data_IF_820200132564
#
_entry.id   IF_820200132564
#
_cell.length_a   1.000
_cell.length_b   1.000
_cell.length_c   1.000
_cell.angle_alpha   90.00
_cell.angle_beta   90.00
_cell.angle_gamma   90.00
#
_symmetry.space_group_name_H-M   'P 1'
#
loop_
_entity.id
_entity.type
_entity.pdbx_description
1 polymer ?
#
# COMPACT_ATOMS: atom_id res chain seq x y z
N UNK A 1 -18.50 -17.89 20.34
CA UNK A 1 -18.58 -19.04 19.87
C UNK A 1 -19.80 -19.60 19.81
N UNK A 2 -21.01 -18.60 20.02
CA UNK A 2 -22.54 -19.21 20.25
C UNK A 2 -23.29 -18.78 19.20
N UNK A 3 -22.56 -17.24 18.00
CA UNK A 3 -23.92 -16.90 17.11
C UNK A 3 -24.08 -17.80 16.11
N UNK A 4 -23.42 -18.82 15.42
CA UNK A 4 -23.32 -19.40 13.86
C UNK A 4 -23.78 -20.48 13.64
N UNK A 5 -24.39 -21.06 14.82
CA UNK A 5 -25.52 -22.47 15.40
C UNK A 5 -26.65 -22.24 14.73
N UNK A 6 -26.72 -23.26 13.16
CA UNK A 6 -27.82 -23.48 12.91
C UNK A 6 -28.59 -21.86 12.09
N UNK A 7 -28.34 -20.97 11.29
CA UNK A 7 -28.69 -20.63 10.56
C UNK A 7 -28.34 -21.10 8.77
N UNK A 8 -29.65 -22.44 8.20
CA UNK A 8 -29.08 -22.64 7.13
C UNK A 8 -29.90 -21.15 6.22
N UNK A 9 -28.93 -20.57 5.28
CA UNK A 9 -29.05 -19.94 4.41
C UNK A 9 -30.10 -20.61 3.34
N UNK A 10 -30.80 -19.97 2.70
CA UNK A 10 -31.64 -20.45 1.66
C UNK A 10 -31.13 -19.97 0.81
N UNK A 11 -32.09 -20.68 -0.46
CA UNK A 11 -31.10 -20.90 -1.78
C UNK A 11 -30.81 -19.05 -2.35
N UNK A 12 -31.92 -18.15 -2.07
CA UNK A 12 -31.98 -16.91 -2.86
C UNK A 12 -30.74 -16.17 -1.74
N UNK A 13 -30.93 -16.60 -0.15
CA UNK A 13 -29.60 -15.78 0.46
C UNK A 13 -28.22 -16.67 0.07
N UNK A 14 -28.09 -17.43 -0.28
CA UNK A 14 -27.25 -17.88 -0.99
C UNK A 14 -26.44 -17.46 -2.55
N UNK A 15 -27.32 -17.53 -3.14
CA UNK A 15 -27.14 -16.55 -4.82
C UNK A 15 -26.95 -15.32 -4.50
N UNK A 16 -27.44 -14.69 -3.65
CA UNK A 16 -27.40 -13.06 -3.54
C UNK A 16 -26.01 -12.57 -2.45
N UNK A 17 -25.19 -13.53 -1.78
CA UNK A 17 -24.08 -13.85 -1.26
C UNK A 17 -23.10 -13.77 -2.41
N UNK A 18 -23.19 -15.14 -2.65
CA UNK A 18 -22.30 -15.42 -3.89
C UNK A 18 -22.32 -14.14 -4.57
N UNK A 19 -23.35 -13.65 -5.25
CA UNK A 19 -23.30 -12.60 -6.46
C UNK A 19 -22.12 -11.43 -5.70
N UNK A 20 -22.68 -10.96 -4.51
CA UNK A 20 -21.55 -9.83 -3.92
C UNK A 20 -20.13 -10.07 -3.50
N UNK A 21 -20.21 -11.45 -3.52
CA UNK A 21 -18.49 -12.43 -2.99
C UNK A 21 -17.80 -12.03 -4.52
N UNK A 22 -18.59 -12.49 -5.73
CA UNK A 22 -17.83 -12.37 -7.19
C UNK A 22 -17.63 -10.79 -7.02
N UNK A 23 -18.55 -9.86 -7.04
CA UNK A 23 -18.23 -8.27 -7.47
C UNK A 23 -17.44 -7.93 -6.57
N UNK A 24 -16.77 -8.44 -5.24
CA UNK A 24 -15.83 -7.97 -4.22
C UNK A 24 -14.60 -8.74 -5.01
N UNK A 25 -14.06 -9.80 -5.25
CA UNK A 25 -13.35 -10.38 -6.15
C UNK A 25 -12.82 -9.72 -7.47
N UNK A 26 -14.19 -9.54 -8.18
CA UNK A 26 -13.70 -8.64 -9.53
C UNK A 26 -12.62 -7.19 -8.83
N UNK A 27 -13.63 -6.80 -8.34
CA UNK A 27 -12.80 -5.51 -7.25
C UNK A 27 -11.60 -5.47 -6.79
N UNK A 28 -11.04 -6.39 -6.00
CA UNK A 28 -9.60 -7.07 -5.59
C UNK A 28 -8.86 -7.62 -7.19
N UNK A 29 -9.18 -8.17 -8.25
CA UNK A 29 -8.92 -8.69 -9.32
C UNK A 29 -7.88 -7.31 -9.86
N UNK A 30 -8.82 -6.20 -10.21
CA UNK A 30 -8.61 -5.28 -10.99
C UNK A 30 -7.99 -4.00 -9.78
N UNK A 31 -7.51 -4.34 -8.45
CA UNK A 31 -6.85 -3.53 -7.86
C UNK A 31 -5.32 -4.55 -7.86
N UNK A 32 -5.71 -6.19 -8.13
CA UNK A 32 -4.23 -6.72 -8.25
C UNK A 32 -3.33 -6.45 -9.33
N UNK A 33 -4.45 -6.04 -10.71
CA UNK A 33 -3.84 -6.20 -12.15
C UNK A 33 -3.30 -4.44 -11.73
N UNK A 34 -4.04 -3.86 -11.22
CA UNK A 34 -3.45 -2.05 -11.06
C UNK A 34 -2.21 -2.04 -10.27
N UNK A 35 -1.73 -2.87 -9.11
CA UNK A 35 -0.82 -2.79 -8.39
C UNK A 35 0.44 -4.19 -8.79
N UNK A 36 0.14 -4.67 -9.68
CA UNK A 36 0.71 -5.96 -10.09
C UNK A 36 0.81 -6.79 -9.04
N UNK A 37 -0.30 -7.45 -7.76
CA UNK A 37 0.05 -8.47 -6.93
C UNK A 37 -0.50 -9.50 -7.68
N UNK A 38 0.40 -10.22 -6.55
CA UNK A 38 1.33 -11.94 -6.82
C UNK A 38 0.65 -12.90 -5.61
N UNK A 39 0.40 -14.00 -5.84
CA UNK A 39 0.23 -15.07 -5.02
C UNK A 39 -0.54 -14.94 -3.92
N UNK A 40 -0.46 -14.43 -3.29
CA UNK A 40 -1.71 -14.19 -2.03
C UNK A 40 -2.56 -13.02 -1.76
N UNK A 41 -3.39 -13.12 -2.90
CA UNK A 41 -4.14 -11.71 -3.13
C UNK A 41 -4.32 -11.30 -2.03
N UNK A 42 -5.53 -12.03 -1.30
CA UNK A 42 -5.68 -11.86 0.15
C UNK A 42 -5.00 -11.18 0.99
N UNK A 43 -3.71 -11.27 1.45
CA UNK A 43 -2.60 -11.11 2.49
C UNK A 43 -1.77 -9.67 1.87
N UNK A 44 -2.09 -9.62 -0.10
CA UNK A 44 -1.43 -8.35 -0.65
C UNK A 44 -2.71 -7.17 -0.22
N UNK A 45 -4.10 -7.52 -0.80
CA UNK A 45 -4.91 -6.85 -0.13
C UNK A 45 -4.85 -6.52 1.13
N UNK A 46 -4.85 -7.20 2.12
CA UNK A 46 -4.97 -6.89 3.85
C UNK A 46 -3.81 -5.75 4.12
N UNK A 47 -2.67 -5.79 3.52
CA UNK A 47 -1.43 -5.42 3.43
C UNK A 47 -1.25 -4.11 2.82
N UNK A 48 -1.72 -3.94 1.69
CA UNK A 48 -2.10 -2.55 0.78
C UNK A 48 -2.98 -1.55 1.90
N UNK A 49 -4.14 -2.25 2.20
CA UNK A 49 -5.22 -1.65 3.04
C UNK A 49 -4.29 -0.66 4.47
N UNK A 50 -3.89 -1.89 5.25
CA UNK A 50 -2.94 -0.77 6.19
C UNK A 50 -2.31 -0.12 5.77
N UNK A 51 -1.09 0.47 4.60
CA UNK A 51 -0.06 1.12 4.24
C UNK A 51 -0.94 2.41 3.38
N UNK A 52 -2.00 2.17 3.04
CA UNK A 52 -2.89 2.91 2.45
C UNK A 52 -3.56 3.80 3.41
N UNK A 53 -4.36 3.22 4.73
CA UNK A 53 -5.07 4.13 5.49
C UNK A 53 -4.28 5.04 6.45
N UNK A 54 -4.51 6.25 6.10
CA UNK A 54 -4.13 7.14 7.07
C UNK A 54 -4.67 7.62 8.21
N UNK A 55 -3.84 7.37 9.43
CA UNK A 55 -4.72 7.51 10.75
C UNK A 55 -4.04 8.04 11.89
N UNK A 56 -4.50 8.44 12.84
CA UNK A 56 -3.88 9.35 13.95
C UNK A 56 -2.37 8.19 14.44
N UNK A 57 -2.58 6.87 14.47
CA UNK A 57 -1.62 6.30 14.88
C UNK A 57 -0.08 6.38 13.68
N UNK A 58 -0.92 5.66 12.54
CA UNK A 58 -0.40 5.55 11.19
C UNK A 58 0.60 6.82 11.23
N UNK A 59 -0.21 8.01 11.23
CA UNK A 59 0.55 9.36 10.87
C UNK A 59 1.70 9.53 12.08
N UNK A 60 1.53 9.23 12.95
CA UNK A 60 2.57 9.38 14.13
C UNK A 60 3.80 8.25 14.54
N UNK A 61 3.24 7.34 13.79
CA UNK A 61 4.54 6.19 13.59
C UNK A 61 5.33 6.63 12.69
N UNK A 62 4.87 6.84 11.11
CA UNK A 62 5.88 7.47 10.80
C UNK A 62 6.41 8.23 11.09
N UNK A 63 6.64 9.44 11.85
CA UNK A 63 7.59 11.01 11.83
C UNK A 63 8.32 10.46 13.45
N UNK A 64 7.95 9.41 14.45
CA UNK A 64 8.63 9.45 15.65
C UNK A 64 8.49 7.78 15.75
N UNK A 65 7.86 7.16 15.01
CA UNK A 65 7.50 5.59 15.30
C UNK A 65 6.75 5.09 16.79
N UNK A 66 6.66 4.11 16.88
CA UNK A 66 5.79 4.09 18.13
C UNK A 66 6.32 3.81 19.25
N UNK A 67 6.37 4.92 19.83
CA UNK A 67 7.69 5.05 21.37
C UNK A 67 6.13 5.10 21.93
N UNK A 68 6.32 4.24 23.51
CA UNK A 68 5.28 4.13 24.22
C UNK A 68 4.27 5.22 24.39
N UNK A 69 3.15 4.87 23.75
CA UNK A 69 1.94 5.57 23.32
C UNK A 69 0.82 4.74 24.05
N UNK A 70 -0.58 5.21 24.53
CA UNK A 70 -1.48 4.56 24.99
C UNK A 70 -2.38 3.87 23.36
N UNK A 71 -1.69 4.68 22.25
CA UNK A 71 -2.79 4.72 21.45
C UNK A 71 -2.48 3.38 20.61
N UNK A 72 -0.47 2.80 21.14
CA UNK A 72 0.09 1.32 20.72
C UNK A 72 -1.42 0.50 21.46
N UNK A 73 -1.61 0.15 22.13
CA UNK A 73 -2.17 -0.44 22.33
C UNK A 73 -3.88 -0.91 22.01
N UNK A 74 -4.79 0.25 21.38
CA UNK A 74 -5.70 0.10 20.51
C UNK A 74 -4.76 -0.39 19.02
N UNK A 75 -3.65 0.26 18.42
CA UNK A 75 -3.37 -0.09 17.32
C UNK A 75 -2.99 -2.08 17.68
N UNK A 76 -2.15 -2.51 18.40
CA UNK A 76 -2.34 -3.78 18.90
C UNK A 76 -3.55 -5.02 18.63
N UNK A 77 -4.69 -4.27 19.08
CA UNK A 77 -6.36 -5.10 19.25
C UNK A 77 -6.38 -5.43 17.28
N UNK A 78 -6.44 -4.05 16.95
CA UNK A 78 -6.56 -4.32 15.07
C UNK A 78 -5.51 -4.83 14.41
N UNK A 79 -4.36 -4.93 15.06
CA UNK A 79 -3.58 -6.27 13.99
C UNK A 79 -3.57 -7.32 15.09
N UNK A 80 -3.95 -7.45 15.78
CA UNK A 80 -4.58 -8.31 15.95
C UNK A 80 -5.81 -9.24 15.07
N UNK A 81 -6.83 -8.57 15.28
CA UNK A 81 -7.86 -8.67 14.10
C UNK A 81 -6.92 -8.94 12.63
N UNK A 82 -6.47 -8.02 11.86
CA UNK A 82 -5.56 -8.44 10.99
C UNK A 82 -4.84 -10.30 10.51
N UNK A 83 -3.99 -10.06 12.18
CA UNK A 83 -3.31 -11.55 12.10
C UNK A 83 -4.51 -12.98 11.77
N UNK A 84 -5.82 -12.57 12.76
CA UNK A 84 -6.75 -13.10 12.42
C UNK A 84 -7.43 -13.54 10.82
N UNK A 85 -7.02 -12.39 10.29
CA UNK A 85 -8.03 -12.46 8.43
C UNK A 85 -6.53 -12.64 7.96
N UNK A 86 -5.14 -12.53 8.49
CA UNK A 86 -4.22 -13.32 7.38
C UNK A 86 -4.19 -14.70 7.35
N UNK A 87 -4.68 -15.43 8.88
CA UNK A 87 -5.02 -16.93 8.50
C UNK A 87 -6.02 -17.45 9.06
N UNK A 88 -7.22 -16.73 7.87
CA UNK A 88 -8.18 -16.98 7.88
C UNK A 88 -8.73 -17.91 7.07
N UNK A 89 -9.44 -19.15 7.18
CA UNK A 89 -9.87 -20.29 6.57
C UNK A 89 -11.18 -19.84 5.79
N UNK A 90 -11.21 -20.05 4.76
CA UNK A 90 -12.30 -19.31 3.81
C UNK A 90 -12.97 -21.19 3.21
N UNK A 91 -12.40 -22.16 3.72
CA UNK A 91 -12.52 -23.83 2.62
C UNK A 91 -14.36 -23.55 3.65
N UNK A 92 -14.73 -23.53 5.15
CA UNK A 92 -16.07 -23.63 5.48
C UNK A 92 -17.19 -22.52 4.60
N UNK A 93 -17.21 -21.48 4.02
CA UNK A 93 -18.11 -20.86 3.40
C UNK A 93 -17.75 -20.96 1.97
N UNK A 94 -16.23 -21.49 1.01
CA UNK A 94 -16.42 -22.29 -0.24
C UNK A 94 -17.53 -23.10 -0.55
N UNK A 95 -17.43 -24.37 0.52
CA UNK A 95 -18.16 -25.51 0.71
C UNK A 95 -19.53 -25.01 1.19
N UNK A 96 -19.88 -23.79 1.82
CA UNK A 96 -21.61 -23.47 2.18
C UNK A 96 -21.87 -23.48 1.02
N UNK A 97 -21.33 -22.24 0.23
CA UNK A 97 -21.59 -21.94 -1.46
C UNK A 97 -21.56 -22.21 -1.90
N UNK A 98 -20.91 -23.61 -2.40
CA UNK A 98 -20.21 -24.42 -3.61
C UNK A 98 -19.58 -23.31 -4.71
N UNK A 99 -18.35 -22.58 -3.84
CA UNK A 99 -17.08 -21.60 -4.65
C UNK A 99 -16.16 -21.97 -4.70
N UNK A 100 -15.00 -21.25 -5.16
CA UNK A 100 -13.66 -21.93 -4.86
C UNK A 100 -12.66 -20.72 -5.22
N UNK A 101 -13.74 -19.13 -5.59
CA UNK A 101 -13.17 -18.14 -5.57
C UNK A 101 -11.79 -17.76 -4.52
N UNK A 102 -12.09 -17.88 -3.04
CA UNK A 102 -10.78 -17.91 -2.39
C UNK A 102 -9.78 -18.66 -2.38
N UNK A 103 -10.14 -20.34 -2.57
CA UNK A 103 -8.32 -20.75 -2.92
C UNK A 103 -8.11 -20.07 -3.77
N UNK A 104 -8.62 -19.57 -5.02
CA UNK A 104 -8.20 -19.25 -6.08
C UNK A 104 -7.62 -18.30 -6.26
N UNK A 105 -7.90 -17.08 -4.82
CA UNK A 105 -6.67 -16.06 -5.02
C UNK A 105 -5.67 -15.87 -3.77
N UNK A 106 -5.84 -17.48 -2.96
CA UNK A 106 -4.94 -17.50 -2.55
C UNK A 106 -3.35 -18.00 -2.59
N UNK A 107 -3.65 -18.32 -4.18
CA UNK A 107 -2.77 -19.21 -5.05
C UNK A 107 -3.02 -18.61 -6.25
N UNK A 108 -2.71 -17.19 -6.34
CA UNK A 108 -2.94 -16.36 -7.46
C UNK A 108 -1.63 -16.29 -8.55
N UNK A 109 -2.00 -16.52 -9.93
CA UNK A 109 -1.03 -16.52 -10.46
C UNK A 109 -1.09 -14.79 -11.44
N UNK A 110 -0.36 -14.10 -10.98
CA UNK A 110 -0.31 -13.04 -12.11
C UNK A 110 -0.04 -13.74 -13.63
N UNK A 111 -0.80 -12.85 -14.59
CA UNK A 111 -0.06 -13.07 -16.30
C UNK A 111 1.17 -11.88 -16.34
N UNK A 112 2.03 -12.78 -16.91
CA UNK A 112 3.24 -12.06 -17.23
C UNK A 112 2.95 -10.84 -17.60
N UNK A 113 3.30 -9.85 -17.25
CA UNK A 113 3.13 -8.00 -17.54
C UNK A 113 4.56 -7.46 -18.03
N UNK A 114 4.43 -6.73 -18.74
CA UNK A 114 5.66 -5.80 -18.63
C UNK A 114 6.14 -4.42 -17.90
N UNK A 115 7.20 -4.38 -17.21
CA UNK A 115 7.38 -3.94 -15.88
C UNK A 115 6.45 -2.11 -16.55
N UNK A 116 6.42 -1.82 -17.27
CA UNK A 116 5.35 -0.28 -17.46
C UNK A 116 4.12 -0.48 -17.91
N UNK A 117 3.23 -2.11 -17.21
CA UNK A 117 2.25 -1.72 -16.97
C UNK A 117 1.43 -1.63 -15.81
N UNK A 118 2.56 -2.00 -14.21
CA UNK A 118 2.03 -1.00 -13.13
C UNK A 118 2.96 -0.66 -12.50
N UNK A 119 2.72 -0.29 -11.43
CA UNK A 119 3.76 0.77 -10.16
C UNK A 119 4.85 -0.76 -9.71
N UNK A 120 5.82 -1.06 -10.24
CA UNK A 120 6.87 -1.85 -9.81
C UNK A 120 7.04 -1.73 -7.95
N UNK A 121 7.38 -0.54 -7.66
CA UNK A 121 7.89 0.04 -6.58
C UNK A 121 6.72 -0.10 -5.43
N UNK A 122 5.86 0.06 -5.45
CA UNK A 122 4.27 -0.16 -4.78
C UNK A 122 4.22 -1.69 -4.61
N UNK A 123 4.34 -2.82 -5.82
CA UNK A 123 3.95 -3.66 -5.76
C UNK A 123 4.92 -4.50 -4.85
N UNK A 124 6.90 -4.15 -4.80
CA UNK A 124 7.46 -4.75 -4.48
C UNK A 124 7.41 -4.40 -3.17
N UNK A 125 6.96 -3.13 -2.52
CA UNK A 125 7.20 -3.12 -1.04
C UNK A 125 5.84 -3.90 -0.34
N UNK A 126 4.61 -3.83 -1.17
CA UNK A 126 3.84 -4.39 -0.50
C UNK A 126 3.81 -6.06 -0.48
N UNK A 127 4.07 -6.44 -1.72
CA UNK A 127 4.59 -8.17 -1.28
C UNK A 127 5.63 -8.32 -0.31
N UNK A 128 6.78 -7.90 -0.05
CA UNK A 128 7.70 -7.87 1.20
C UNK A 128 7.33 -7.98 2.42
N UNK A 129 6.27 -6.62 2.92
CA UNK A 129 5.51 -6.36 3.95
C UNK A 129 4.41 -7.63 3.61
N UNK A 130 3.91 -7.73 2.99
CA UNK A 130 2.87 -8.89 3.02
C UNK A 130 3.51 -10.55 3.50
N UNK A 131 4.42 -10.45 3.03
CA UNK A 131 5.29 -12.14 3.23
C UNK A 131 5.71 -11.99 4.62
N UNK A 132 6.17 -10.85 5.35
CA UNK A 132 6.59 -10.30 7.01
C UNK A 132 5.86 -10.70 7.74
N UNK A 133 4.47 -9.83 7.56
CA UNK A 133 3.15 -10.09 8.57
C UNK A 133 2.24 -11.56 8.33
N UNK A 134 2.78 -12.15 7.35
CA UNK A 134 2.27 -13.20 6.89
C UNK A 134 3.36 -14.82 8.37
N UNK A 135 4.19 -14.13 8.00
CA UNK A 135 5.21 -14.92 8.82
C UNK A 135 5.08 -14.61 10.68
N UNK A 136 4.52 -13.66 11.13
CA UNK A 136 4.42 -13.28 12.02
C UNK A 136 3.71 -13.86 12.93
N UNK A 137 5.11 -14.28 13.91
CA UNK A 137 3.88 -15.41 14.71
C UNK A 137 3.18 -15.09 16.35
N UNK A 138 3.24 -13.63 16.55
CA UNK A 138 2.51 -12.49 17.36
C UNK A 138 2.20 -11.43 17.11
N UNK A 139 1.65 -10.79 17.67
CA UNK A 139 0.46 -9.28 17.72
C UNK A 139 1.91 -7.84 17.65
N UNK A 140 2.91 -8.52 18.46
CA UNK A 140 3.87 -8.01 18.60
C UNK A 140 5.44 -7.85 17.51
N UNK A 141 5.18 -8.74 16.83
CA UNK A 141 6.28 -8.82 15.97
C UNK A 141 5.34 -8.37 14.33
N UNK A 142 3.84 -8.65 14.57
CA UNK A 142 3.28 -7.90 13.55
C UNK A 142 3.15 -6.31 13.60
N UNK A 143 3.13 -6.13 14.74
CA UNK A 143 2.97 -4.20 15.31
C UNK A 143 4.56 -4.12 14.34
N UNK A 144 5.34 -4.33 14.98
CA UNK A 144 6.98 -4.02 14.74
C UNK A 144 6.42 -4.12 13.08
N UNK A 145 6.76 -4.81 12.89
CA UNK A 145 6.59 -4.64 11.12
C UNK A 145 6.40 -3.67 10.12
N UNK A 146 4.91 -3.50 10.67
CA UNK A 146 4.24 -2.20 10.45
C UNK A 146 4.40 -0.95 10.75
N UNK A 147 4.87 -0.95 12.24
CA UNK A 147 5.97 0.50 12.42
C UNK A 147 6.80 0.99 11.52
N UNK A 148 7.94 -0.19 11.52
CA UNK A 148 9.16 0.07 11.07
C UNK A 148 8.73 0.39 9.30
N UNK A 149 7.68 -0.14 8.78
CA UNK A 149 7.57 0.07 7.22
C UNK A 149 7.12 1.73 7.34
N UNK A 150 5.82 2.07 8.28
CA UNK A 150 5.84 3.74 8.69
C UNK A 150 6.80 4.44 8.52
N UNK A 151 7.40 4.13 9.24
CA UNK A 151 8.72 5.05 9.61
C UNK A 151 9.65 5.09 8.33
N UNK A 152 10.19 3.82 7.54
CA UNK A 152 11.46 3.49 6.62
C UNK A 152 10.32 4.15 5.12
N UNK A 153 9.22 4.30 5.16
CA UNK A 153 8.43 4.78 3.68
C UNK A 153 7.69 5.76 3.78
N UNK A 154 6.90 5.92 5.23
CA UNK A 154 5.56 6.56 5.57
C UNK A 154 4.75 6.36 5.11
N UNK A 155 3.46 6.56 5.33
CA UNK A 155 1.98 5.74 5.13
C UNK A 155 1.15 6.56 4.20
N UNK A 156 0.29 5.75 3.32
CA UNK A 156 -1.15 6.79 2.62
C UNK A 156 -0.23 6.87 0.97
N UNK A 157 -0.79 7.31 0.23
CA UNK A 157 0.21 7.44 -1.27
C UNK A 157 1.36 8.21 -1.47
N UNK A 158 1.86 8.91 -0.31
CA UNK A 158 3.28 9.66 -0.57
C UNK A 158 3.90 8.41 0.02
N UNK A 159 3.99 7.69 1.28
CA UNK A 159 4.30 6.57 1.42
C UNK A 159 4.48 5.73 0.27
N UNK A 160 3.94 5.08 -0.64
CA UNK A 160 3.90 3.80 -1.19
C UNK A 160 4.78 4.53 -2.78
N UNK A 161 4.76 5.60 -3.15
CA UNK A 161 5.08 6.11 -4.91
C UNK A 161 6.01 7.67 -4.54
N UNK A 162 7.27 6.95 -5.38
CA UNK A 162 8.11 8.32 -5.32
C UNK A 162 8.22 9.31 -5.78
N UNK A 163 7.13 9.22 -6.97
CA UNK A 163 6.89 10.40 -7.68
C UNK A 163 5.13 10.77 -8.19
N UNK A 164 4.97 11.97 -8.51
CA UNK A 164 3.56 12.48 -8.15
C UNK A 164 3.55 13.42 -10.11
N UNK A 165 2.30 13.56 -10.45
CA UNK A 165 2.21 14.38 -11.56
C UNK A 165 0.98 14.81 -10.48
N UNK A 166 1.39 16.67 -11.06
CA UNK A 166 -0.03 17.01 -10.16
C UNK A 166 -1.21 17.57 -11.97
N UNK A 167 -2.31 17.19 -11.54
CA UNK A 167 -3.16 16.88 -12.57
C UNK A 167 -4.67 17.96 -11.88
N UNK A 168 -5.45 18.87 -12.62
CA UNK A 168 -6.63 19.37 -12.62
C UNK A 168 -7.73 18.36 -12.68
N UNK A 169 -8.52 18.06 -11.63
CA UNK A 169 -9.66 17.25 -11.48
C UNK A 169 -10.98 18.31 -11.07
N UNK A 170 -11.87 18.84 -11.63
CA UNK A 170 -12.76 19.26 -11.71
C UNK A 170 -12.20 21.07 -10.74
N UNK A 171 -11.44 21.54 -11.06
CA UNK A 171 -10.59 22.69 -10.62
C UNK A 171 -9.57 22.56 -9.34
N UNK A 172 -9.42 21.76 -8.91
CA UNK A 172 -8.70 21.35 -7.61
C UNK A 172 -7.35 20.46 -7.80
N UNK A 173 -6.40 20.70 -7.89
CA UNK A 173 -4.89 20.02 -8.10
C UNK A 173 -5.18 18.40 -7.35
N UNK A 174 -4.97 17.22 -8.10
CA UNK A 174 -5.03 15.96 -7.82
C UNK A 174 -3.56 15.62 -8.18
N UNK A 175 -3.19 15.05 -6.96
CA UNK A 175 -1.63 14.01 -6.98
C UNK A 175 -1.68 12.77 -7.89
N UNK A 176 -1.90 12.22 -8.79
CA UNK A 176 -1.41 11.06 -9.60
C UNK A 176 -0.20 10.42 -9.51
N UNK A 177 0.12 9.41 -8.63
CA UNK A 177 1.24 8.79 -8.79
C UNK A 177 1.66 8.29 -10.46
N UNK A 178 2.89 8.44 -10.36
CA UNK A 178 4.12 8.50 -11.76
C UNK A 178 4.50 6.76 -11.70
N UNK A 179 3.96 5.58 -12.32
CA UNK A 179 4.07 4.85 -12.36
C UNK A 179 5.78 3.63 -12.74
N UNK A 180 6.02 4.18 -13.55
CA UNK A 180 7.00 4.55 -14.33
C UNK A 180 8.16 5.66 -14.11
N UNK A 181 9.37 6.02 -13.08
CA UNK A 181 10.16 6.82 -13.51
C UNK A 181 11.29 6.48 -14.14
N UNK A 182 11.84 7.11 -14.76
CA UNK A 182 13.34 6.81 -15.91
C UNK A 182 14.14 6.85 -15.01
N UNK A 183 15.11 5.86 -15.00
CA UNK A 183 15.91 5.70 -14.32
C UNK A 183 17.31 6.43 -14.13
N UNK A 184 16.64 8.25 -14.87
CA UNK A 184 18.02 8.54 -14.68
C UNK A 184 18.59 9.77 -13.53
N UNK A 185 19.64 9.58 -13.31
CA UNK A 185 20.27 10.24 -11.87
C UNK A 185 20.48 11.45 -12.59
N UNK A 186 21.29 12.21 -11.09
CA UNK A 186 22.05 13.64 -11.48
C UNK A 186 23.20 13.21 -12.02
N UNK A 187 23.32 12.18 -12.11
CA UNK A 187 25.23 11.81 -12.24
C UNK A 187 25.12 11.78 -13.84
N UNK A 188 23.69 11.47 -14.45
CA UNK A 188 23.70 11.54 -16.11
C UNK A 188 23.60 12.78 -16.65
N UNK A 189 23.40 13.49 -15.97
CA UNK A 189 23.40 14.96 -16.60
C UNK A 189 25.19 15.36 -16.94
N UNK A 190 25.67 15.57 -18.26
CA UNK A 190 26.78 16.01 -18.07
C UNK A 190 27.03 17.57 -18.48
N UNK A 191 27.70 18.19 -17.57
CA UNK A 191 28.13 19.55 -17.94
C UNK A 191 27.25 20.72 -16.93
N UNK A 192 26.79 20.31 -16.38
CA UNK A 192 25.51 21.32 -15.00
C UNK A 192 26.17 20.95 -13.87
N UNK A 193 27.97 20.76 -13.71
CA UNK A 193 28.20 20.20 -11.59
C UNK A 193 27.91 21.69 -11.13
N UNK A 194 28.15 22.72 -11.45
CA UNK A 194 27.53 23.96 -10.80
C UNK A 194 26.17 24.11 -9.97
N UNK A 195 25.16 23.72 -11.47
CA UNK A 195 23.56 23.77 -11.17
C UNK A 195 23.12 22.70 -9.89
N UNK A 196 23.85 21.66 -10.84
CA UNK A 196 23.37 20.18 -9.78
C UNK A 196 23.66 20.64 -7.97
N UNK A 197 25.11 21.37 -7.70
CA UNK A 197 25.51 21.43 -6.61
C UNK A 197 24.29 22.26 -5.47
N UNK A 198 24.09 23.36 -6.60
CA UNK A 198 23.18 24.16 -5.82
C UNK A 198 21.90 23.65 -5.83
N UNK A 199 21.72 22.48 -6.57
CA UNK A 199 20.18 21.80 -6.47
C UNK A 199 20.16 21.13 -5.20
N UNK A 200 21.04 20.15 -5.01
CA UNK A 200 21.36 19.40 -4.38
C UNK A 200 20.98 20.32 -2.50
N UNK A 201 22.39 20.81 -2.76
CA UNK A 201 22.36 22.21 -1.40
C UNK A 201 21.18 22.74 -1.29
N UNK A 202 20.40 22.94 -1.64
CA UNK A 202 18.96 23.60 -1.57
C UNK A 202 17.95 22.79 -1.32
N UNK A 203 17.93 21.67 -1.83
CA UNK A 203 17.33 20.83 -1.31
C UNK A 203 17.39 19.89 -0.06
N UNK A 204 18.76 19.73 0.54
CA UNK A 204 19.03 19.28 1.61
C UNK A 204 19.02 20.45 2.89
N UNK A 205 19.09 21.58 2.46
CA UNK A 205 18.69 22.63 3.48
C UNK A 205 17.04 22.89 3.29
N UNK A 206 16.11 22.59 2.42
CA UNK A 206 15.11 22.11 2.88
C UNK A 206 14.60 20.99 3.69
N UNK A 207 15.43 19.67 3.14
CA UNK A 207 14.76 19.04 4.56
C UNK A 207 15.28 18.99 5.44
N UNK A 208 15.95 19.55 5.87
CA UNK A 208 16.67 19.83 7.83
C UNK A 208 15.88 21.18 7.65
N UNK A 209 15.06 21.28 7.38
CA UNK A 209 14.09 22.52 7.83
C UNK A 209 14.70 23.88 7.76
N UNK A 210 15.71 24.09 7.35
CA UNK A 210 16.82 25.15 6.99
C UNK A 210 15.54 26.39 5.88
N UNK A 211 16.07 27.85 5.96
CA UNK A 211 15.30 28.26 4.57
C UNK A 211 15.58 27.96 3.38
N UNK A 212 15.19 27.31 2.21
CA UNK A 212 15.97 27.24 0.80
C UNK A 212 15.41 28.65 0.24
N UNK A 213 16.38 28.31 -0.85
CA UNK A 213 16.22 29.62 -1.92
C UNK A 213 15.04 29.49 -2.75
N UNK A 214 13.58 30.30 -3.20
CA UNK A 214 13.29 29.57 -4.06
C UNK A 214 13.17 29.50 -5.52
N UNK A 215 13.31 28.50 -6.14
CA UNK A 215 13.70 27.98 -7.43
C UNK A 215 12.83 29.18 -8.70
N UNK A 216 12.28 30.36 -8.69
CA UNK A 216 11.59 31.16 -9.36
C UNK A 216 12.59 31.99 -10.53
N UNK A 217 13.81 31.97 -10.00
CA UNK A 217 14.92 32.58 -10.99
C UNK A 217 15.22 31.06 -11.88
N UNK A 218 15.16 30.54 -12.00
CA UNK A 218 15.49 29.36 -13.18
C UNK A 218 14.90 29.56 -14.71
N UNK A 219 14.06 30.51 -14.51
CA UNK A 219 12.78 30.87 -15.90
C UNK A 219 13.48 31.80 -16.77
N UNK A 220 14.53 32.79 -16.42
CA UNK A 220 14.70 34.01 -17.14
C UNK A 220 15.81 33.47 -18.04
N UNK A 221 16.40 32.81 -18.45
CA UNK A 221 17.50 32.75 -19.75
C UNK A 221 16.85 31.39 -21.00
N UNK A 222 15.33 31.59 -21.25
CA UNK A 222 14.92 31.30 -22.41
C UNK A 222 14.77 32.42 -23.33
N UNK A 223 15.27 32.96 -23.72
CA UNK A 223 15.10 33.54 -25.12
C UNK A 223 16.50 33.63 -26.38
#
# INVERSE_FOLDING_TARGET
SGIFRDYELDLAEKENLTSRIYEQMKALLDLSTQYGFDKNLWHNYLTFILLTNENSFSMTSEKVGANNGTVNHFAKNDFQVFMNLFHYDFRPIEETLGIDCFSTILDYKAIGKTERMYNKNVSEKVRALSDELAAAEDVDTFFNAVVKFYKDYGVGMFGLNKAFRIVENNGKPDFVPINNLDKVVLDDLTGYEIQKKKLVDNTEAFVQGKVAVSYTHLRAHET
#
